data_IF_342875033324
#
_entry.id   IF_342875033324
#
_cell.length_a   1.000
_cell.length_b   1.000
_cell.length_c   1.000
_cell.angle_alpha   90.00
_cell.angle_beta   90.00
_cell.angle_gamma   90.00
#
_symmetry.space_group_name_H-M   'P 1'
#
loop_
_entity.id
_entity.type
_entity.pdbx_description
1 polymer ?
#
# COMPACT_ATOMS: atom_id res chain seq x y z
N UNK A 1 -5.82 -12.94 -11.91
CA UNK A 1 -5.19 -11.70 -11.25
C UNK A 1 -5.46 -11.74 -9.38
N UNK A 2 -4.65 -11.13 -8.77
CA UNK A 2 -4.37 -11.34 -7.22
C UNK A 2 -5.47 -10.15 -6.97
N UNK A 3 -6.05 -10.47 -5.24
CA UNK A 3 -7.07 -9.79 -4.62
C UNK A 3 -6.43 -9.33 -3.53
N UNK A 4 -6.38 -8.11 -2.76
CA UNK A 4 -5.82 -8.03 -1.45
C UNK A 4 -6.32 -6.61 -0.62
N UNK A 5 -6.92 -7.10 0.47
CA UNK A 5 -7.24 -5.94 0.92
C UNK A 5 -6.31 -4.77 1.58
N UNK A 6 -6.94 -3.91 1.93
CA UNK A 6 -6.01 -2.78 2.61
C UNK A 6 -6.67 -2.19 3.68
N UNK A 7 -5.92 -2.10 4.65
CA UNK A 7 -6.31 -1.90 5.43
C UNK A 7 -5.93 -0.34 6.12
N UNK A 8 -6.83 0.48 5.71
CA UNK A 8 -6.80 2.10 6.28
C UNK A 8 -7.77 2.53 7.19
N UNK A 9 -7.96 2.13 8.39
CA UNK A 9 -8.87 2.58 9.17
C UNK A 9 -8.52 3.95 9.90
N UNK A 10 -10.27 4.39 9.61
CA UNK A 10 -9.84 5.59 10.06
C UNK A 10 -10.72 6.15 11.75
N UNK A 11 -9.83 6.87 12.16
CA UNK A 11 -11.28 6.99 13.64
C UNK A 11 -11.18 8.24 13.72
N UNK A 12 -12.86 8.70 13.96
CA UNK A 12 -12.61 10.25 14.43
C UNK A 12 -12.25 10.71 15.45
N UNK A 13 -12.19 10.51 16.59
CA UNK A 13 -11.89 10.34 17.89
C UNK A 13 -11.33 9.48 18.92
N UNK A 14 -10.54 9.96 19.93
CA UNK A 14 -9.69 9.52 20.51
C UNK A 14 -10.46 7.76 21.54
N UNK A 15 -11.67 8.06 21.79
CA UNK A 15 -12.72 7.24 22.07
C UNK A 15 -12.81 6.11 21.15
N UNK A 16 -12.73 6.39 20.03
CA UNK A 16 -13.03 5.48 18.76
C UNK A 16 -11.89 4.42 18.64
N UNK A 17 -10.25 4.67 19.03
CA UNK A 17 -8.97 4.12 18.42
C UNK A 17 -9.39 2.88 19.24
N UNK A 18 -9.62 2.28 19.76
CA UNK A 18 -9.20 0.55 20.64
C UNK A 18 -10.52 -0.23 19.66
N UNK A 19 -11.69 0.38 19.57
CA UNK A 19 -12.45 -0.25 19.00
C UNK A 19 -12.06 -0.49 17.34
N UNK A 20 -11.74 0.38 17.15
CA UNK A 20 -11.26 0.84 15.46
C UNK A 20 -9.91 -0.07 14.89
N UNK A 21 -9.11 -0.27 16.03
CA UNK A 21 -7.81 -1.28 16.11
C UNK A 21 -8.10 -2.77 15.88
N UNK A 22 -9.03 -2.78 17.29
CA UNK A 22 -9.52 -4.35 17.24
C UNK A 22 -10.34 -4.95 16.26
N UNK A 23 -11.23 -3.78 15.52
CA UNK A 23 -12.38 -4.33 14.19
C UNK A 23 -11.39 -4.78 13.30
N UNK A 24 -9.60 -4.04 12.73
CA UNK A 24 -8.74 -3.64 12.11
C UNK A 24 -8.10 -5.13 12.06
N UNK A 25 -7.87 -5.87 13.03
CA UNK A 25 -7.26 -7.20 13.45
C UNK A 25 -8.25 -7.96 13.17
N UNK A 26 -9.33 -7.86 13.30
CA UNK A 26 -10.55 -8.93 12.69
C UNK A 26 -10.86 -8.94 11.50
N UNK A 27 -10.67 -7.68 10.68
CA UNK A 27 -10.97 -7.62 9.30
C UNK A 27 -9.48 -7.93 8.68
N UNK A 28 -8.42 -8.09 8.95
CA UNK A 28 -7.07 -9.45 9.30
C UNK A 28 -7.04 -10.11 8.71
N UNK A 29 -8.03 -11.33 10.09
CA UNK A 29 -8.13 -12.51 9.85
C UNK A 29 -9.67 -12.72 8.95
N UNK A 30 -10.42 -12.21 8.79
CA UNK A 30 -11.60 -11.76 7.63
C UNK A 30 -11.23 -12.34 6.81
N UNK A 31 -10.00 -11.52 6.06
CA UNK A 31 -9.25 -11.10 5.27
C UNK A 31 -8.34 -12.75 4.61
N UNK A 32 -7.43 -13.00 5.74
CA UNK A 32 -7.03 -14.73 5.38
C UNK A 32 -8.13 -15.76 5.19
N UNK A 33 -9.49 -15.13 6.57
CA UNK A 33 -10.06 -17.07 6.15
C UNK A 33 -10.87 -16.97 4.39
N UNK A 34 -10.87 -15.45 3.98
CA UNK A 34 -12.02 -15.57 2.48
C UNK A 34 -11.04 -15.65 1.69
N UNK A 35 -9.65 -16.23 2.17
CA UNK A 35 -8.54 -16.70 0.99
C UNK A 35 -8.37 -15.61 0.25
N UNK A 36 -8.06 -14.11 0.51
CA UNK A 36 -7.58 -12.84 -0.03
C UNK A 36 -6.07 -13.15 -0.14
N UNK A 37 -5.27 -12.67 -1.20
CA UNK A 37 -4.10 -12.89 -1.23
C UNK A 37 -3.00 -11.84 -0.11
N UNK A 38 -3.40 -11.11 -0.10
CA UNK A 38 -2.40 -10.16 0.51
C UNK A 38 -3.39 -9.33 1.43
N UNK A 39 -3.01 -8.60 2.96
CA UNK A 39 -3.22 -7.55 3.36
C UNK A 39 -2.22 -6.50 3.37
N UNK A 40 -2.46 -5.74 3.12
CA UNK A 40 -1.57 -4.17 3.41
C UNK A 40 -1.88 -3.43 3.89
N UNK A 41 -0.88 -2.49 4.77
CA UNK A 41 -0.69 -1.36 5.99
C UNK A 41 -0.21 -0.43 4.98
N UNK A 42 -1.11 0.97 5.61
CA UNK A 42 -0.44 2.03 5.38
C UNK A 42 0.93 2.90 6.48
N UNK A 43 1.29 3.52 6.19
CA UNK A 43 1.99 4.12 7.19
C UNK A 43 1.38 6.01 7.24
N UNK A 44 0.93 6.16 8.20
CA UNK A 44 0.58 7.44 8.33
C UNK A 44 0.33 8.28 9.53
N UNK A 45 0.48 9.47 10.05
CA UNK A 45 0.77 9.55 11.06
C UNK A 45 -0.26 10.99 11.67
N UNK A 46 -0.47 10.91 12.91
CA UNK A 46 -1.19 12.63 13.63
C UNK A 46 -2.43 12.59 13.43
N UNK A 47 -2.88 12.64 12.21
CA UNK A 47 -4.15 12.50 12.11
C UNK A 47 -5.67 11.98 11.98
N UNK A 48 -5.22 10.41 12.48
CA UNK A 48 -6.72 9.67 12.61
C UNK A 48 -6.86 9.06 11.32
N UNK A 49 -6.59 9.26 10.24
CA UNK A 49 -6.99 8.86 8.77
C UNK A 49 -6.29 7.49 9.17
N UNK A 50 -5.09 6.93 9.50
CA UNK A 50 -4.75 5.87 10.18
C UNK A 50 -4.34 5.44 11.49
N UNK A 51 -5.61 4.48 12.27
CA UNK A 51 -5.18 4.33 13.71
C UNK A 51 -4.01 3.82 14.43
N UNK A 52 -3.98 2.81 13.61
CA UNK A 52 -2.66 2.02 13.58
C UNK A 52 -1.37 2.81 13.38
N UNK A 53 -0.96 3.41 13.23
CA UNK A 53 -0.08 4.51 12.42
C UNK A 53 0.92 3.88 12.35
N UNK A 54 1.91 2.85 12.67
CA UNK A 54 2.69 2.16 12.72
C UNK A 54 2.68 0.35 11.89
N UNK A 55 2.79 0.42 11.00
CA UNK A 55 2.16 -0.61 9.97
C UNK A 55 3.70 -1.64 10.44
N UNK A 56 4.52 -1.79 11.03
CA UNK A 56 5.59 -2.90 11.31
C UNK A 56 5.08 -3.41 12.34
N UNK A 57 4.25 -2.43 13.67
CA UNK A 57 3.89 -3.16 14.84
C UNK A 57 3.11 -3.80 14.23
N UNK A 58 1.77 -3.20 13.74
CA UNK A 58 0.63 -3.99 13.41
C UNK A 58 0.87 -5.06 12.50
N UNK A 59 1.65 -5.10 11.71
CA UNK A 59 1.88 -6.83 11.00
C UNK A 59 2.39 -7.48 12.05
N UNK A 60 3.11 -7.04 12.76
CA UNK A 60 3.67 -8.11 14.05
C UNK A 60 2.11 -8.88 14.35
N UNK A 61 1.09 -8.28 15.24
CA UNK A 61 0.06 -8.55 15.70
C UNK A 61 -0.68 -9.52 14.64
N UNK A 62 -1.33 -8.89 12.98
CA UNK A 62 -1.53 -9.64 12.30
C UNK A 62 -0.84 -11.01 11.52
N UNK A 63 0.28 -11.00 11.83
CA UNK A 63 1.62 -12.46 11.41
C UNK A 63 0.66 -13.50 12.37
N UNK A 64 0.78 -13.10 14.14
CA UNK A 64 0.41 -14.00 15.07
C UNK A 64 -1.18 -14.58 14.71
N UNK A 65 -2.01 -13.57 14.76
CA UNK A 65 -3.59 -13.73 14.12
C UNK A 65 -3.50 -14.34 12.96
N UNK A 66 -3.08 -14.38 11.89
CA UNK A 66 -3.18 -15.23 10.57
C UNK A 66 -2.35 -16.54 10.29
N UNK A 67 -2.82 -17.33 8.81
CA UNK A 67 -2.16 -18.46 8.59
C UNK A 67 -1.41 -18.34 7.25
N UNK A 68 -1.95 -17.52 6.38
CA UNK A 68 -2.06 -17.73 4.77
C UNK A 68 -1.73 -16.31 3.81
N UNK A 69 -2.55 -15.33 4.35
CA UNK A 69 -2.59 -14.27 4.27
C UNK A 69 -1.27 -13.90 3.85
N UNK A 70 0.03 -13.17 2.90
CA UNK A 70 0.72 -12.09 2.57
C UNK A 70 0.46 -10.95 3.60
N UNK A 71 1.36 -10.72 4.00
CA UNK A 71 1.38 -9.17 4.79
C UNK A 71 2.16 -8.18 4.40
N UNK A 72 1.71 -7.28 3.30
CA UNK A 72 2.97 -5.82 2.47
C UNK A 72 2.53 -4.97 3.37
N UNK A 73 3.27 -3.99 2.69
CA UNK A 73 3.16 -2.64 3.45
C UNK A 73 2.78 -1.81 1.60
N UNK A 74 1.51 -1.10 2.11
CA UNK A 74 1.59 -0.03 0.86
C UNK A 74 1.68 1.39 1.25
N UNK A 75 2.11 2.01 1.75
CA UNK A 75 3.69 1.56 2.07
C UNK A 75 4.32 1.89 3.29
N UNK A 76 5.51 1.18 3.85
CA UNK A 76 6.41 1.35 5.01
C UNK A 76 6.82 3.41 4.07
N UNK A 77 7.23 4.11 4.85
CA UNK A 77 8.04 5.57 4.30
C UNK A 77 9.32 5.41 4.96
N UNK A 78 9.80 4.88 4.13
CA UNK A 78 11.68 5.19 4.69
C UNK A 78 12.20 6.62 5.54
N UNK A 79 12.06 7.67 4.62
CA UNK A 79 12.57 8.65 5.66
C UNK A 79 12.34 8.51 6.66
N UNK A 80 11.44 7.89 7.24
CA UNK A 80 10.77 8.42 9.30
C UNK A 80 11.56 7.04 9.62
N UNK A 81 12.29 6.19 9.37
CA UNK A 81 12.60 4.53 9.38
C UNK A 81 14.36 4.52 9.74
N UNK A 82 15.02 4.15 10.61
CA UNK A 82 16.40 3.87 11.05
C UNK A 82 16.64 2.58 10.63
N UNK A 83 17.31 2.49 9.34
CA UNK A 83 17.09 1.33 8.80
C UNK A 83 17.75 0.14 9.08
N UNK A 84 18.80 0.27 10.42
CA UNK A 84 18.92 -1.12 10.65
C UNK A 84 17.11 -1.84 11.48
N UNK A 85 17.03 -0.71 12.28
CA UNK A 85 15.91 -0.90 13.16
C UNK A 85 15.01 -1.62 12.46
N UNK A 86 14.84 -0.85 11.02
CA UNK A 86 13.39 -1.54 10.55
C UNK A 86 14.08 -2.93 9.58
N UNK A 87 14.96 -3.32 9.25
CA UNK A 87 15.54 -3.99 9.28
C UNK A 87 15.25 -5.40 10.01
N UNK A 88 15.77 -5.74 11.04
CA UNK A 88 15.63 -6.22 12.40
C UNK A 88 14.03 -6.36 12.76
N UNK A 89 13.55 -5.62 12.40
CA UNK A 89 12.03 -5.84 12.83
C UNK A 89 11.55 -6.21 11.24
N UNK A 90 11.56 -6.35 9.86
CA UNK A 90 10.99 -7.16 9.00
C UNK A 90 11.58 -8.51 8.93
N UNK A 91 12.56 -8.92 9.21
CA UNK A 91 13.56 -10.50 9.74
C UNK A 91 12.67 -10.96 10.91
N UNK A 92 12.52 -10.21 11.81
CA UNK A 92 11.08 -10.78 13.25
C UNK A 92 10.13 -11.12 12.33
N UNK A 93 9.12 -10.25 11.72
CA UNK A 93 7.82 -10.72 11.54
C UNK A 93 8.00 -11.58 10.07
N UNK A 94 9.10 -11.61 9.42
CA UNK A 94 9.16 -12.59 8.38
C UNK A 94 9.54 -13.81 9.09
N UNK A 95 10.08 -14.04 9.89
CA UNK A 95 9.61 -15.28 10.85
C UNK A 95 8.78 -16.07 11.42
N UNK A 96 8.04 -15.15 12.68
CA UNK A 96 6.69 -14.90 12.35
C UNK A 96 5.59 -15.49 11.83
N UNK A 97 5.52 -14.68 10.61
CA UNK A 97 4.70 -15.25 9.75
C UNK A 97 4.93 -16.33 9.02
N UNK A 98 6.52 -17.22 9.22
CA UNK A 98 6.87 -18.00 8.30
C UNK A 98 6.83 -17.43 6.85
N UNK A 99 7.19 -16.18 6.11
CA UNK A 99 7.35 -16.18 4.79
C UNK A 99 6.43 -15.56 4.54
N UNK A 100 5.90 -14.49 4.79
CA UNK A 100 3.92 -14.19 4.59
C UNK A 100 4.70 -12.72 3.73
N UNK A 101 5.64 -12.34 4.62
CA UNK A 101 5.98 -10.75 4.30
C UNK A 101 6.08 -10.76 3.26
N UNK A 102 5.87 -8.74 2.19
CA UNK A 102 6.07 -7.87 1.68
C UNK A 102 6.55 -6.84 1.80
N UNK A 103 7.90 -6.18 1.61
CA UNK A 103 7.94 -4.89 2.19
C UNK A 103 8.17 -4.04 0.86
N UNK A 104 6.87 -3.53 1.15
CA UNK A 104 6.59 -2.02 0.27
C UNK A 104 7.10 -0.62 0.80
N UNK A 105 7.94 -0.43 0.33
CA UNK A 105 8.46 1.40 0.26
C UNK A 105 8.07 2.05 -0.47
N UNK A 106 8.38 3.39 0.39
CA UNK A 106 8.11 4.58 -0.49
C UNK A 106 8.52 5.96 0.56
N UNK A 107 9.00 6.74 -0.40
CA UNK A 107 9.05 8.16 0.26
C UNK A 107 7.93 8.95 1.38
N UNK A 108 7.30 8.38 1.28
CA UNK A 108 5.86 9.00 2.29
C UNK A 108 5.20 10.23 0.83
N UNK A 109 3.89 10.26 1.78
CA UNK A 109 3.24 11.40 1.10
C UNK A 109 3.48 12.49 0.79
N UNK A 110 4.06 13.25 -0.42
CA UNK A 110 4.90 14.38 -0.34
C UNK A 110 3.74 16.23 0.01
N UNK A 111 2.67 15.85 -0.09
CA UNK A 111 1.47 16.50 0.94
C UNK A 111 1.31 16.47 2.18
N UNK A 112 1.88 15.46 3.02
CA UNK A 112 1.95 15.23 4.72
C UNK A 112 3.04 15.61 5.26
N UNK A 113 2.82 17.08 4.74
CA UNK A 113 4.55 17.56 5.50
C UNK A 113 4.49 17.87 6.89
N UNK A 114 3.44 17.71 7.42
CA UNK A 114 3.26 17.34 9.22
C UNK A 114 3.56 16.07 9.65
N UNK A 115 3.88 15.04 8.57
CA UNK A 115 4.33 13.83 8.93
C UNK A 115 5.86 14.22 9.20
N UNK A 116 6.49 14.40 8.22
CA UNK A 116 8.18 14.84 7.83
C UNK A 116 8.23 16.30 9.09
N UNK A 117 7.88 16.99 9.94
CA UNK A 117 7.58 17.53 10.31
C UNK A 117 8.26 17.65 12.06
N UNK A 118 6.69 16.29 11.84
CA UNK A 118 6.56 15.22 13.40
C UNK A 118 8.27 14.43 13.58
N UNK A 119 8.51 13.58 12.82
CA UNK A 119 9.92 13.31 12.70
C UNK A 119 11.68 14.03 12.75
N UNK A 120 11.20 15.42 12.72
CA UNK A 120 12.26 15.98 12.19
C UNK A 120 12.76 15.99 10.82
N UNK A 121 12.37 15.75 9.82
CA UNK A 121 13.02 15.28 8.40
C UNK A 121 12.74 16.19 7.54
N UNK A 122 13.44 16.82 6.83
CA UNK A 122 13.10 17.64 5.42
C UNK A 122 12.67 16.49 4.93
N UNK A 123 10.98 17.16 3.77
CA UNK A 123 10.49 16.48 3.03
C UNK A 123 11.05 16.04 1.55
N UNK A 124 11.88 17.00 1.26
CA UNK A 124 13.00 17.34 0.24
C UNK A 124 13.90 16.26 0.47
N UNK A 125 14.50 15.56 1.13
CA UNK A 125 15.30 15.13 1.40
C UNK A 125 14.94 13.26 1.24
N UNK A 126 13.98 13.32 1.87
CA UNK A 126 12.86 11.60 1.48
C UNK A 126 13.23 11.05 0.35
N UNK A 127 13.14 11.60 -0.97
CA UNK A 127 13.45 10.29 -2.14
C UNK A 127 14.95 10.17 -1.89
N UNK A 128 16.17 10.76 -1.61
CA UNK A 128 16.97 10.16 -1.77
C UNK A 128 18.02 9.14 -0.02
N UNK A 129 16.60 9.51 0.76
CA UNK A 129 17.01 8.75 2.37
C UNK A 129 15.83 7.59 1.62
N UNK A 130 15.13 7.11 0.83
CA UNK A 130 14.53 5.70 0.26
C UNK A 130 15.58 5.28 -0.24
N UNK A 131 16.58 5.96 -1.50
CA UNK A 131 17.12 4.90 -2.34
C UNK A 131 18.33 4.66 -1.26
N UNK A 132 18.76 5.04 -0.27
CA UNK A 132 19.49 4.53 0.84
C UNK A 132 19.34 4.01 1.46
N UNK A 133 18.07 3.79 1.99
CA UNK A 133 17.77 2.98 3.08
C UNK A 133 17.36 1.56 1.99
N UNK A 134 16.27 1.32 0.77
CA UNK A 134 17.25 0.55 0.16
C UNK A 134 17.63 -0.76 -0.02
N UNK A 135 18.92 0.09 -0.50
CA UNK A 135 20.34 -0.37 -0.34
C UNK A 135 20.63 -1.23 1.00
N UNK A 136 20.61 -0.31 1.68
CA UNK A 136 20.97 -0.65 3.48
C UNK A 136 20.32 -1.90 4.19
N UNK A 137 18.62 -2.14 3.52
CA UNK A 137 17.86 -3.46 4.00
C UNK A 137 18.31 -4.26 3.38
N UNK A 138 18.53 -4.40 2.08
CA UNK A 138 18.81 -5.51 1.35
C UNK A 138 20.24 -6.22 1.47
N UNK A 139 21.06 -5.02 1.59
CA UNK A 139 22.86 -5.79 2.03
C UNK A 139 23.01 -5.90 3.50
N UNK A 140 21.86 -5.52 4.82
CA UNK A 140 21.54 -6.08 5.96
C UNK A 140 20.94 -7.65 5.86
N UNK A 141 20.32 -8.03 5.04
CA UNK A 141 19.91 -9.45 5.35
C UNK A 141 20.62 -10.29 4.20
N UNK A 142 21.39 -9.66 3.48
CA UNK A 142 22.30 -10.52 2.40
C UNK A 142 23.97 -10.53 2.49
N UNK A 143 24.50 -9.54 3.83
CA UNK A 143 25.60 -9.38 3.69
C UNK A 143 26.09 -9.66 5.13
N UNK A 144 27.04 -10.37 5.73
CA UNK A 144 28.03 -10.53 6.69
C UNK A 144 29.21 -9.51 7.18
N UNK A 145 29.41 -8.86 7.98
CA UNK A 145 30.69 -7.70 8.42
C UNK A 145 29.81 -6.67 7.52
N UNK A 146 28.97 -6.08 6.94
CA UNK A 146 28.28 -5.23 6.26
C UNK A 146 28.80 -3.71 7.14
N UNK A 147 29.23 -2.67 6.06
CA UNK A 147 29.32 -1.38 6.32
C UNK A 147 28.67 -0.40 5.11
N UNK A 148 28.48 0.75 5.57
CA UNK A 148 27.86 1.51 4.72
C UNK A 148 28.24 2.90 5.58
N UNK A 149 28.83 4.10 4.55
CA UNK A 149 29.12 5.03 4.98
C UNK A 149 28.08 5.88 3.51
N UNK A 150 27.11 6.61 3.88
CA UNK A 150 26.04 7.39 2.84
C UNK A 150 26.27 8.75 3.39
N UNK A 151 25.23 9.18 2.74
CA UNK A 151 24.77 10.81 2.95
C UNK A 151 24.18 10.61 4.57
N UNK A 152 23.04 10.19 4.78
CA UNK A 152 22.16 10.16 5.59
C UNK A 152 22.41 8.63 7.23
N UNK A 153 23.55 7.71 6.20
CA UNK A 153 23.34 6.63 6.98
C UNK A 153 24.72 6.41 6.94
N UNK A 154 25.11 5.70 8.64
CA UNK A 154 26.74 5.24 8.62
C UNK A 154 26.55 4.25 9.61
N UNK A 155 26.94 2.62 9.00
CA UNK A 155 26.13 1.66 10.06
C UNK A 155 27.12 0.84 9.50
N UNK A 156 27.15 0.06 11.13
CA UNK A 156 28.16 -0.92 10.68
C UNK A 156 27.44 -2.23 11.41
N UNK A 157 27.51 -3.76 11.05
CA UNK A 157 26.69 -4.49 11.23
C UNK A 157 27.23 -5.82 11.05
N UNK A 158 27.49 -6.62 12.19
CA UNK A 158 28.38 -7.61 12.06
C UNK A 158 27.54 -8.83 11.14
N UNK A 159 26.33 -8.95 11.89
CA UNK A 159 25.71 -10.28 11.43
C UNK A 159 23.72 -9.41 11.49
N UNK A 160 22.74 -9.27 10.74
CA UNK A 160 21.60 -9.14 11.01
C UNK A 160 20.95 -10.71 11.70
N UNK A 161 20.35 -10.22 12.90
CA UNK A 161 19.67 -11.67 13.76
C UNK A 161 18.38 -10.82 14.33
N UNK A 162 17.19 -11.53 13.97
CA UNK A 162 16.86 -13.07 13.60
C UNK A 162 17.41 -12.77 11.61
N UNK A 163 17.74 -14.06 11.24
CA UNK A 163 17.98 -14.07 9.91
C UNK A 163 16.42 -13.72 9.34
N UNK A 164 16.40 -13.05 8.25
CA UNK A 164 15.20 -13.33 7.18
C UNK A 164 14.67 -14.58 7.05
N UNK A 165 13.32 -14.95 6.94
CA UNK A 165 13.45 -16.44 6.99
C UNK A 165 13.07 -16.92 5.29
N UNK A 166 12.78 -15.49 4.59
CA UNK A 166 12.45 -15.80 2.89
C UNK A 166 13.93 -15.57 2.72
N UNK A 167 14.37 -16.33 1.22
CA UNK A 167 15.70 -15.95 0.78
C UNK A 167 15.38 -15.21 -0.45
N UNK A 168 16.64 -14.71 -0.85
CA UNK A 168 17.36 -13.98 -0.33
C UNK A 168 17.36 -13.34 0.59
N UNK A 169 16.18 -12.59 1.00
CA UNK A 169 15.25 -11.43 1.74
C UNK A 169 13.35 -11.65 1.40
N UNK A 170 12.56 -11.25 2.15
CA UNK A 170 11.53 -10.62 1.80
C UNK A 170 11.39 -9.83 0.14
N UNK A 171 10.25 -10.25 -0.33
CA UNK A 171 9.86 -9.36 -1.72
C UNK A 171 10.00 -8.06 -1.44
N UNK A 172 10.61 -7.43 -2.18
CA UNK A 172 10.87 -5.49 -2.03
C UNK A 172 9.78 -5.52 -3.17
N UNK A 173 9.59 -4.42 -2.59
CA UNK A 173 8.36 -3.43 -3.70
C UNK A 173 8.13 -2.16 -3.47
N UNK A 174 8.40 -1.39 -4.46
CA UNK A 174 8.64 0.46 -4.23
C UNK A 174 7.11 0.93 -4.67
N UNK A 175 6.63 1.80 -4.06
CA UNK A 175 5.26 2.26 -4.69
C UNK A 175 6.10 3.68 -5.55
N UNK A 176 5.05 3.86 -6.94
CA UNK A 176 5.15 4.92 -7.55
C UNK A 176 3.79 5.12 -8.28
N UNK A 177 4.43 7.10 -7.75
CA UNK A 177 3.17 7.30 -7.82
C UNK A 177 2.85 8.65 -9.07
N UNK A 178 4.13 8.74 -9.91
CA UNK A 178 4.05 9.80 -11.24
C UNK A 178 4.66 8.58 -12.18
N UNK A 179 5.22 9.03 -13.32
CA UNK A 179 5.78 8.34 -14.85
C UNK A 179 6.99 7.96 -14.33
N UNK A 180 8.26 9.04 -13.99
CA UNK A 180 9.29 8.60 -13.31
C UNK A 180 9.69 7.54 -12.59
N UNK A 181 8.96 7.37 -11.57
CA UNK A 181 9.17 6.02 -10.70
C UNK A 181 8.53 5.01 -11.52
N UNK A 182 7.93 5.16 -12.19
CA UNK A 182 7.43 3.68 -12.55
C UNK A 182 8.15 3.09 -13.57
N UNK A 183 9.23 4.00 -14.39
CA UNK A 183 10.28 3.91 -15.37
C UNK A 183 11.61 3.26 -14.76
N UNK A 184 11.74 4.38 -13.71
CA UNK A 184 12.80 3.54 -12.71
C UNK A 184 12.42 1.88 -11.98
N UNK A 185 11.38 1.33 -11.65
CA UNK A 185 11.24 -0.06 -11.48
C UNK A 185 11.66 -0.36 -12.98
N UNK A 186 10.85 -0.17 -13.93
CA UNK A 186 10.95 -0.91 -15.06
C UNK A 186 12.84 -1.14 -15.42
N UNK A 187 13.52 -0.03 -15.00
CA UNK A 187 14.61 0.03 -15.82
C UNK A 187 15.65 -0.54 -14.74
N UNK A 188 15.28 -1.24 -13.07
CA UNK A 188 15.49 -2.09 -12.46
C UNK A 188 15.12 -3.62 -12.56
N UNK A 189 14.09 -3.83 -13.58
CA UNK A 189 13.72 -5.25 -12.98
C UNK A 189 13.02 -5.33 -12.15
N UNK A 190 12.15 -4.40 -11.69
CA UNK A 190 11.56 -4.44 -10.00
C UNK A 190 9.77 -4.66 -10.29
N UNK A 191 9.13 -5.35 -9.12
CA UNK A 191 7.56 -5.17 -9.41
C UNK A 191 7.39 -3.63 -8.64
N UNK A 192 6.09 -3.02 -8.44
CA UNK A 192 5.83 -1.85 -8.27
C UNK A 192 4.01 -1.73 -7.44
N UNK A 193 3.79 -1.02 -6.87
CA UNK A 193 2.87 -0.43 -6.46
C UNK A 193 2.46 1.10 -6.86
N UNK A 194 1.24 0.86 -7.75
CA UNK A 194 0.82 2.01 -8.61
C UNK A 194 -0.59 2.36 -7.62
N UNK A 195 -0.38 3.85 -7.12
CA UNK A 195 -1.56 4.35 -6.84
C UNK A 195 -2.47 4.49 -7.65
N UNK A 196 -3.92 4.85 -6.81
CA UNK A 196 -5.32 4.99 -7.73
C UNK A 196 -5.41 5.89 -8.80
N UNK A 197 -4.90 5.47 -10.45
CA UNK A 197 -5.36 6.04 -11.54
C UNK A 197 -6.24 5.71 -12.12
N UNK A 198 -6.97 6.60 -13.22
CA UNK A 198 -8.07 6.03 -14.16
C UNK A 198 -7.59 4.34 -14.92
N UNK A 199 -8.33 3.76 -14.98
CA UNK A 199 -8.14 2.56 -16.48
C UNK A 199 -6.65 2.75 -17.36
N UNK A 200 -7.40 3.87 -18.23
CA UNK A 200 -6.43 4.76 -19.26
C UNK A 200 -5.35 4.80 -18.76
N UNK A 201 -5.04 5.32 -17.83
CA UNK A 201 -3.99 6.02 -17.17
C UNK A 201 -3.32 4.25 -16.67
N UNK A 202 -3.95 3.62 -15.49
CA UNK A 202 -3.05 2.49 -15.85
C UNK A 202 -2.59 2.01 -16.15
N UNK A 203 -3.27 1.44 -17.55
CA UNK A 203 -3.12 0.68 -18.84
C UNK A 203 -1.70 1.44 -19.82
N UNK A 204 -1.43 2.65 -19.65
CA UNK A 204 -0.50 3.30 -20.22
C UNK A 204 0.81 3.45 -19.84
N UNK A 205 0.88 3.54 -18.14
CA UNK A 205 1.97 2.86 -16.89
C UNK A 205 2.16 1.38 -17.61
N UNK A 206 0.98 1.00 -17.37
CA UNK A 206 1.61 -0.73 -17.48
C UNK A 206 2.31 -1.03 -18.35
N UNK A 207 1.84 -0.58 -20.19
CA UNK A 207 2.59 -0.79 -21.57
C UNK A 207 3.61 0.08 -21.44
N UNK A 208 3.90 0.64 -20.52
CA UNK A 208 5.36 1.63 -20.86
C UNK A 208 6.24 0.65 -19.84
N UNK A 209 5.93 0.31 -18.57
CA UNK A 209 6.40 -0.40 -17.98
C UNK A 209 7.49 -1.31 -18.27
N UNK A 210 6.47 -2.49 -19.42
CA UNK A 210 6.65 -3.55 -20.20
C UNK A 210 7.20 -3.54 -20.71
N UNK A 211 7.37 -2.16 -21.67
CA UNK A 211 7.96 -1.99 -22.46
C UNK A 211 9.76 -1.13 -22.44
N UNK A 212 9.75 -0.38 -21.45
CA UNK A 212 10.84 -0.07 -20.65
C UNK A 212 12.07 -1.23 -20.35
N UNK A 213 10.82 -2.16 -20.08
CA UNK A 213 12.04 -3.73 -19.17
C UNK A 213 12.64 -4.04 -20.47
N UNK A 214 12.00 -4.69 -21.97
CA UNK A 214 12.75 -4.68 -22.51
C UNK A 214 13.42 -4.18 -23.30
N UNK A 215 13.44 -2.91 -23.44
CA UNK A 215 14.46 -1.60 -23.95
C UNK A 215 15.22 -1.64 -23.62
N UNK A 216 15.62 -2.08 -21.74
CA UNK A 216 16.59 -2.10 -20.90
C UNK A 216 17.26 -3.35 -21.14
N UNK A 217 17.35 -4.38 -22.02
CA UNK A 217 17.23 -5.72 -21.71
C UNK A 217 16.97 -6.95 -21.38
N UNK A 218 15.70 -6.78 -20.28
CA UNK A 218 15.52 -7.91 -19.71
C UNK A 218 14.13 -8.24 -20.94
N UNK A 219 14.47 -9.87 -20.67
CA UNK A 219 13.55 -10.95 -21.48
C UNK A 219 12.48 -10.91 -21.21
N UNK A 220 11.22 -11.17 -21.65
CA UNK A 220 9.85 -11.56 -21.43
C UNK A 220 9.82 -12.49 -20.72
N UNK A 221 10.86 -13.35 -20.35
CA UNK A 221 10.42 -14.04 -18.51
C UNK A 221 10.89 -13.09 -17.25
N UNK A 222 11.34 -11.95 -17.56
CA UNK A 222 11.80 -11.32 -16.40
C UNK A 222 10.42 -10.53 -16.96
N UNK A 223 9.76 -10.12 -17.63
CA UNK A 223 8.48 -9.42 -17.99
C UNK A 223 7.53 -10.08 -16.62
N UNK A 224 7.62 -11.19 -17.29
CA UNK A 224 6.64 -12.23 -16.62
C UNK A 224 6.65 -12.78 -15.22
N UNK A 225 7.51 -12.60 -14.84
CA UNK A 225 7.80 -12.83 -13.30
C UNK A 225 7.57 -11.23 -12.76
N UNK A 226 8.16 -10.10 -13.23
CA UNK A 226 7.79 -8.84 -12.73
C UNK A 226 6.07 -8.53 -12.72
N UNK A 227 5.55 -8.62 -13.67
CA UNK A 227 4.02 -8.32 -13.84
C UNK A 227 3.67 -8.78 -13.11
N UNK A 228 3.31 -10.06 -12.45
CA UNK A 228 2.54 -10.86 -11.42
C UNK A 228 2.71 -10.27 -9.85
N UNK A 229 3.63 -9.69 -9.94
CA UNK A 229 3.97 -8.97 -8.75
C UNK A 229 4.02 -7.48 -8.49
N UNK A 230 3.19 -6.91 -9.41
CA UNK A 230 2.96 -5.51 -9.46
C UNK A 230 1.50 -5.26 -9.00
N UNK A 231 1.42 -4.28 -8.52
CA UNK A 231 0.01 -4.28 -8.16
C UNK A 231 -0.56 -2.76 -8.09
N UNK A 232 -1.68 -2.55 -8.45
CA UNK A 232 -2.68 -1.11 -8.57
C UNK A 232 -3.80 -1.01 -6.89
N UNK A 233 -4.27 0.37 -6.95
CA UNK A 233 -4.91 0.39 -6.29
C UNK A 233 -6.27 0.99 -6.64
N UNK A 234 -7.32 0.28 -5.84
CA UNK A 234 -8.64 0.38 -6.14
C UNK A 234 -9.39 1.16 -4.58
N UNK A 235 -10.60 1.63 -4.63
CA UNK A 235 -11.43 1.87 -3.68
C UNK A 235 -12.94 0.86 -4.21
N UNK A 236 -13.31 -0.07 -3.78
CA UNK A 236 -14.03 -0.83 -4.03
C UNK A 236 -14.90 -0.89 -2.54
N UNK A 237 -16.62 -1.01 -3.44
CA UNK A 237 -17.36 -1.37 -1.77
C UNK A 237 -18.85 -2.14 -2.34
N UNK A 238 -19.00 -3.27 -2.40
CA UNK A 238 -20.12 -4.78 -3.40
C UNK A 238 -20.96 -4.65 -1.64
N UNK A 239 -22.35 -4.52 -2.58
CA UNK A 239 -23.51 -5.19 -1.77
C UNK A 239 -24.44 -5.72 -2.92
N UNK A 240 -25.54 -5.77 -2.21
CA UNK A 240 -26.57 -7.18 -3.05
C UNK A 240 -27.05 -6.47 -4.19
N UNK A 241 -27.22 -4.68 -4.06
CA UNK A 241 -28.03 -4.55 -5.04
C UNK A 241 -26.95 -3.11 -5.52
N UNK A 242 -27.34 -2.75 -6.68
CA UNK A 242 -26.60 -0.99 -6.70
C UNK A 242 -26.93 -0.16 -5.94
N UNK A 243 -28.06 0.04 -6.05
CA UNK A 243 -29.14 0.90 -5.18
C UNK A 243 -28.20 1.18 -3.78
N UNK A 244 -28.18 -0.11 -3.15
CA UNK A 244 -27.53 -0.52 -1.45
C UNK A 244 -26.17 -0.25 -1.43
N UNK A 245 -25.25 -0.48 -2.53
CA UNK A 245 -23.69 -0.21 -2.62
C UNK A 245 -23.48 1.15 -2.73
N UNK A 246 -24.46 2.10 -3.51
CA UNK A 246 -24.20 3.83 -4.09
C UNK A 246 -24.81 4.56 -2.64
N UNK A 247 -25.90 4.08 -1.91
CA UNK A 247 -26.29 4.77 -0.86
C UNK A 247 -25.28 4.75 0.40
N UNK A 248 -24.43 3.47 0.72
CA UNK A 248 -23.49 3.24 1.19
C UNK A 248 -21.92 4.07 1.04
N UNK A 249 -21.19 3.56 -0.21
CA UNK A 249 -20.22 3.97 -0.68
C UNK A 249 -20.25 4.94 -0.97
N UNK A 250 -20.77 5.89 -1.43
CA UNK A 250 -21.08 7.30 -2.25
C UNK A 250 -20.45 8.07 -1.25
N UNK A 251 -21.57 7.88 0.23
CA UNK A 251 -21.33 9.18 1.26
C UNK A 251 -20.35 9.19 1.97
N UNK A 252 -19.64 7.43 2.40
CA UNK A 252 -18.51 7.10 2.77
C UNK A 252 -17.47 7.71 1.90
N UNK A 253 -16.91 7.61 1.21
CA UNK A 253 -16.01 7.91 -0.11
C UNK A 253 -15.52 9.68 0.36
N UNK A 254 -16.58 9.86 0.12
CA UNK A 254 -17.06 11.77 0.05
C UNK A 254 -16.82 12.02 1.25
N UNK A 255 -17.03 11.27 2.21
CA UNK A 255 -16.59 11.73 3.92
C UNK A 255 -15.39 11.92 3.99
N UNK A 256 -14.75 10.55 3.04
CA UNK A 256 -12.94 9.96 3.60
C UNK A 256 -12.33 11.29 2.89
N UNK A 257 -12.92 11.58 1.57
CA UNK A 257 -12.03 12.18 0.86
C UNK A 257 -11.89 13.70 1.72
N UNK A 258 -12.98 14.28 1.96
CA UNK A 258 -13.16 15.33 3.12
C UNK A 258 -12.31 15.26 4.26
N UNK A 259 -12.45 14.62 4.63
CA UNK A 259 -11.67 14.43 6.34
C UNK A 259 -9.60 14.76 5.19
N UNK A 260 -9.33 13.36 5.06
CA UNK A 260 -8.18 13.56 4.64
C UNK A 260 -7.97 14.78 3.96
N UNK A 261 -8.38 16.05 3.28
CA UNK A 261 -8.39 16.84 2.51
C UNK A 261 -8.31 18.26 3.65
N UNK A 262 -9.20 17.91 4.86
CA UNK A 262 -9.44 18.63 5.73
C UNK A 262 -8.46 18.87 6.53
N UNK A 263 -7.41 17.12 7.19
CA UNK A 263 -7.01 17.35 7.50
C UNK A 263 -5.55 18.04 7.34
N UNK A 264 -5.29 17.65 6.51
CA UNK A 264 -4.02 18.41 5.49
C UNK A 264 -4.23 20.05 5.42
N UNK A 265 -5.33 20.33 5.44
CA UNK A 265 -5.43 22.06 5.48
C UNK A 265 -5.39 22.46 6.43
N UNK A 266 -5.82 21.60 7.77
CA UNK A 266 -4.93 22.22 9.28
C UNK A 266 -4.14 22.09 9.73
N UNK A 267 -3.08 21.06 9.29
CA UNK A 267 -2.00 20.71 9.75
C UNK A 267 -0.63 21.15 8.90
N UNK A 268 -1.19 21.46 8.24
CA UNK A 268 -0.04 21.77 7.19
C UNK A 268 0.41 23.41 6.97
N UNK A 269 1.43 23.96 7.27
CA UNK A 269 1.36 25.38 6.65
C UNK A 269 0.76 25.89 5.56
N UNK A 270 0.49 27.19 5.75
CA UNK A 270 -0.23 28.08 4.52
C UNK A 270 0.94 27.94 3.51
N UNK A 271 2.58 28.29 3.59
CA UNK A 271 3.73 27.58 2.55
C UNK A 271 3.21 25.94 1.62
N UNK A 272 3.13 25.08 2.72
CA UNK A 272 3.17 23.61 2.36
C UNK A 272 1.23 23.57 1.65
N UNK A 273 0.76 24.26 1.85
CA UNK A 273 -0.29 24.10 1.05
C UNK A 273 -0.62 24.87 -0.11
N UNK A 274 0.03 25.92 -0.37
CA UNK A 274 0.47 26.48 -1.68
C UNK A 274 1.07 25.64 -2.22
N UNK A 275 2.34 25.27 -2.20
CA UNK A 275 3.00 24.01 -2.37
C UNK A 275 2.44 22.59 -2.84
N UNK A 276 1.63 21.97 -2.14
CA UNK A 276 0.19 21.33 -2.44
C UNK A 276 -0.41 21.21 -3.77
N UNK A 277 -1.22 22.53 -3.43
CA UNK A 277 -1.99 23.24 -4.44
C UNK A 277 -1.31 22.89 -5.94
N UNK A 278 -0.27 23.42 -5.89
CA UNK A 278 0.64 23.80 -7.20
C UNK A 278 0.92 22.24 -7.81
N UNK A 279 1.33 21.35 -6.86
CA UNK A 279 1.31 19.62 -7.11
C UNK A 279 0.47 19.13 -7.54
N UNK A 280 -1.11 18.85 -7.32
CA UNK A 280 -2.25 18.12 -7.11
C UNK A 280 -3.24 18.90 -8.30
N UNK A 281 -3.48 18.58 -9.24
CA UNK A 281 -4.41 18.86 -10.10
C UNK A 281 -5.43 17.85 -10.54
N UNK A 282 -6.71 18.15 -10.30
CA UNK A 282 -7.49 16.75 -10.77
C UNK A 282 -7.33 15.23 -10.65
N UNK A 283 -6.56 14.88 -9.54
CA UNK A 283 -6.31 13.98 -9.43
C UNK A 283 -7.68 12.34 -9.46
N UNK A 284 -7.43 11.72 -10.19
CA UNK A 284 -8.50 10.81 -10.81
C UNK A 284 -8.85 10.04 -8.88
N UNK A 285 -8.34 10.09 -7.98
CA UNK A 285 -8.95 9.61 -6.76
C UNK A 285 -9.90 10.16 -6.29
N UNK A 286 -10.08 11.21 -6.38
CA UNK A 286 -10.87 12.86 -6.02
C UNK A 286 -12.51 12.17 -6.59
N UNK A 287 -12.57 11.56 -7.61
CA UNK A 287 -13.53 11.60 -8.41
C UNK A 287 -14.31 10.64 -8.62
N UNK A 288 -15.72 10.31 -8.56
CA UNK A 288 -16.53 9.47 -7.93
C UNK A 288 -16.18 8.18 -9.30
N UNK A 289 -16.00 8.29 -10.83
CA UNK A 289 -15.76 7.18 -11.71
C UNK A 289 -14.91 6.65 -11.79
N UNK A 290 -13.72 7.57 -11.45
CA UNK A 290 -12.01 6.90 -11.44
C UNK A 290 -11.80 6.61 -9.96
N UNK A 291 -12.25 6.93 -8.92
CA UNK A 291 -11.77 6.96 -7.25
C UNK A 291 -12.42 5.55 -7.03
N UNK A 292 -13.87 5.20 -6.70
CA UNK A 292 -14.54 4.61 -5.92
C UNK A 292 -15.06 3.22 -7.32
N UNK A 293 -15.33 1.72 -6.95
CA UNK A 293 -15.69 0.94 -8.14
C UNK A 293 -17.25 0.57 -7.06
N UNK A 294 -17.87 0.40 -7.47
CA UNK A 294 -19.56 0.29 -6.44
C UNK A 294 -20.51 -0.48 -7.35
N UNK A 295 -21.20 -1.51 -6.41
CA UNK A 295 -22.29 -1.65 -6.76
C UNK A 295 -22.35 -3.25 -6.59
N UNK A 296 -23.77 -3.71 -7.42
CA UNK A 296 -23.98 -5.64 -7.15
C UNK A 296 -22.47 -6.03 -7.59
N UNK A 297 -22.67 -7.66 -7.20
CA UNK A 297 -21.29 -8.56 -7.55
C UNK A 297 -21.10 -8.00 -9.17
N UNK A 298 -22.37 -8.34 -9.96
CA UNK A 298 -22.13 -8.27 -11.64
C UNK A 298 -21.49 -7.02 -11.46
N UNK A 299 -21.90 -5.98 -11.52
CA UNK A 299 -21.55 -4.47 -11.60
C UNK A 299 -20.28 -4.51 -11.46
N UNK A 300 -19.70 -4.65 -10.27
CA UNK A 300 -18.35 -4.90 -9.48
C UNK A 300 -17.64 -5.84 -10.79
N UNK A 301 -17.82 -6.88 -10.82
CA UNK A 301 -17.00 -7.87 -12.15
C UNK A 301 -16.91 -7.15 -13.59
N UNK A 302 -17.93 -6.62 -13.70
CA UNK A 302 -17.80 -5.45 -15.63
C UNK A 302 -16.83 -4.80 -14.98
N UNK A 303 -16.84 -3.79 -14.37
CA UNK A 303 -15.43 -2.94 -13.88
C UNK A 303 -14.36 -3.27 -14.05
N UNK A 304 -14.22 -5.03 -12.87
CA UNK A 304 -12.66 -5.76 -12.84
C UNK A 304 -12.32 -5.85 -13.82
N UNK A 305 -13.37 -6.42 -15.00
CA UNK A 305 -12.96 -6.70 -16.12
C UNK A 305 -12.13 -5.84 -17.34
N UNK A 306 -12.43 -4.73 -17.07
CA UNK A 306 -11.63 -3.55 -17.37
C UNK A 306 -10.33 -3.59 -16.57
N UNK A 307 -10.11 -3.85 -15.62
CA UNK A 307 -8.78 -3.48 -14.78
C UNK A 307 -8.05 -4.95 -15.35
N UNK A 308 -8.62 -6.26 -15.15
CA UNK A 308 -8.05 -7.30 -15.46
C UNK A 308 -7.82 -7.62 -16.97
N UNK A 309 -8.18 -6.86 -17.99
CA UNK A 309 -7.51 -6.47 -19.38
C UNK A 309 -6.38 -6.11 -19.44
N UNK A 310 -5.96 -5.03 -18.43
CA UNK A 310 -4.36 -4.30 -18.52
C UNK A 310 -3.73 -5.07 -18.39
N UNK A 311 -4.15 -6.43 -17.70
CA UNK A 311 -2.98 -7.41 -17.66
C UNK A 311 -2.03 -7.01 -16.17
N UNK A 312 -3.09 -6.14 -14.81
CA UNK A 312 -2.23 -6.16 -13.81
C UNK A 312 -1.71 -7.42 -13.39
N UNK A 313 -0.90 -7.56 -12.32
CA UNK A 313 -0.45 -8.66 -11.51
C UNK A 313 -1.67 -8.65 -9.94
N UNK A 314 -1.84 -8.08 -9.78
CA UNK A 314 -2.73 -7.80 -8.53
C UNK A 314 -3.60 -6.52 -8.40
N UNK A 315 -4.76 -6.35 -7.86
CA UNK A 315 -5.15 -5.65 -6.87
C UNK A 315 -5.29 -5.20 -5.66
N UNK A 316 -5.12 -4.29 -4.90
CA UNK A 316 -5.17 -3.83 -3.71
C UNK A 316 -6.51 -2.64 -3.41
N UNK A 317 -7.20 -3.40 -2.67
CA UNK A 317 -8.42 -2.96 -2.92
C UNK A 317 -8.70 -2.50 -0.91
N UNK A 318 -9.85 -1.07 -0.91
CA UNK A 318 -9.61 -0.59 0.16
C UNK A 318 -10.85 -0.66 0.19
N UNK A 319 -11.14 -1.58 0.91
CA UNK A 319 -12.83 -1.83 1.17
C UNK A 319 -13.92 -1.09 2.54
N UNK A 320 -12.97 -0.56 3.24
CA UNK A 320 -13.48 0.59 4.55
C UNK A 320 -13.74 1.83 4.14
N UNK A 321 -14.28 2.13 3.62
CA UNK A 321 -14.00 4.05 3.19
C UNK A 321 -14.26 4.60 4.34
N UNK A 322 -12.83 5.35 4.73
CA UNK A 322 -12.96 6.33 6.09
C UNK A 322 -13.69 5.79 7.24
N UNK A 323 -14.67 6.04 8.10
CA UNK A 323 -15.37 5.67 9.47
C UNK A 323 -16.23 4.64 9.18
N UNK A 324 -16.48 3.88 7.90
CA UNK A 324 -17.40 3.32 7.45
C UNK A 324 -17.88 1.98 8.38
N UNK A 325 -18.60 1.95 8.95
CA UNK A 325 -18.82 1.03 10.04
C UNK A 325 -18.54 -0.50 9.53
N UNK A 326 -17.98 -1.06 10.57
CA UNK A 326 -17.14 -2.39 10.18
C UNK A 326 -18.25 -3.64 9.80
N UNK A 327 -19.60 -3.77 10.02
CA UNK A 327 -20.05 -4.05 9.44
C UNK A 327 -21.08 -4.44 8.48
N UNK A 328 -20.51 -2.69 7.58
CA UNK A 328 -20.74 -2.93 6.11
C UNK A 328 -19.14 -3.46 5.53
N UNK A 329 -18.48 -2.99 5.65
CA UNK A 329 -17.37 -3.49 5.33
C UNK A 329 -17.30 -5.12 5.40
N UNK A 330 -17.44 -5.32 6.57
CA UNK A 330 -17.32 -7.59 6.81
C UNK A 330 -18.25 -7.87 5.40
N UNK A 331 -19.66 -7.32 5.24
CA UNK A 331 -20.41 -7.57 4.34
C UNK A 331 -20.00 -7.48 2.71
N UNK A 332 -19.37 -6.49 2.39
CA UNK A 332 -19.00 -6.03 0.85
C UNK A 332 -17.86 -6.89 0.98
N UNK A 333 -17.03 -7.21 1.88
CA UNK A 333 -15.71 -8.85 2.11
C UNK A 333 -16.38 -10.11 1.85
N UNK A 334 -17.14 -10.33 2.37
CA UNK A 334 -17.89 -11.78 2.11
C UNK A 334 -18.28 -11.90 0.62
N UNK A 335 -19.27 -10.65 0.70
CA UNK A 335 -19.91 -10.49 -0.90
C UNK A 335 -18.58 -10.62 -2.22
N UNK A 336 -17.35 -9.69 -1.94
CA UNK A 336 -16.79 -9.77 -2.75
C UNK A 336 -15.94 -10.95 -3.03
N UNK A 337 -15.73 -12.01 -1.72
CA UNK A 337 -14.79 -13.08 -1.96
C UNK A 337 -15.83 -14.05 -2.23
N UNK A 338 -16.85 -14.18 -2.50
CA UNK A 338 -18.10 -15.23 -2.46
C UNK A 338 -18.19 -14.92 -3.69
N UNK A 339 -18.55 -13.87 -4.50
CA UNK A 339 -19.36 -13.48 -5.58
C UNK A 339 -18.93 -12.94 -7.26
N UNK A 340 -17.62 -12.43 -6.51
CA UNK A 340 -16.63 -11.50 -7.49
C UNK A 340 -14.84 -12.22 -7.94
N UNK A 341 -14.61 -12.43 -6.64
CA UNK A 341 -13.49 -12.93 -6.77
C UNK A 341 -13.38 -14.21 -7.46
N UNK A 342 -14.03 -15.42 -7.35
CA UNK A 342 -14.38 -16.65 -7.98
C UNK A 342 -13.87 -16.34 -9.92
N UNK A 343 -14.82 -15.37 -10.42
CA UNK A 343 -14.35 -14.61 -11.98
C UNK A 343 -13.60 -14.34 -12.25
N UNK A 344 -11.62 -14.77 -11.62
CA UNK A 344 -11.33 -14.15 -11.94
C UNK A 344 -10.01 -14.78 -11.46
N UNK A 345 -10.14 -15.83 -10.49
CA UNK A 345 -9.35 -17.15 -10.75
C UNK A 345 -9.54 -18.29 -11.47
#
# INVERSE_FOLDING_TARGET
MKFSNFLFPESKTPADDFSVIEESLDEAVLTDELGFDAVWLAEHHFDGGCVYVDPVTFAAAIAARTKKVKIGFAVAQMALHHPIRFAEQIALIDNISRGRMIVGVGRGTAYNFYEFRGYGIDPDEAHERLLEVEDILVKSWTTENYKHVGKYWQVELPVLRPQVYQKPHPPMIRACSGLESTLEMARAGRPFLMNLQSDQTTKERMDLYRSTMLETGFDEDAVARCVPDSWVWRNIFVADTDAEAEAVAVPHFRAMRAYLSDNRARMNTEQERATQAAAVTGAARDSLDHGLIYGSPETVCQRLEKVDKIGVGGVIIHFRLGAMPYAATEHSLRLFAEKVMPNFR
#
